data_IF_479808163074
#
_entry.id   IF_479808163074
#
_cell.length_a   1.000
_cell.length_b   1.000
_cell.length_c   1.000
_cell.angle_alpha   90.00
_cell.angle_beta   90.00
_cell.angle_gamma   90.00
#
_symmetry.space_group_name_H-M   'P 1'
#
loop_
_entity.id
_entity.type
_entity.pdbx_description
1 polymer ?
#
# COMPACT_ATOMS: atom_id res chain seq x y z
N UNK A 1 -26.85 14.53 -5.77
CA UNK A 1 -25.43 14.42 -5.82
C UNK A 1 -25.91 12.98 -6.26
N UNK A 2 -24.99 12.52 -7.75
CA UNK A 2 -25.24 11.60 -8.41
C UNK A 2 -23.96 10.28 -7.42
N UNK A 3 -23.60 9.21 -7.27
CA UNK A 3 -22.62 8.78 -7.28
C UNK A 3 -20.84 8.82 -7.69
N UNK A 4 -20.20 9.26 -7.08
CA UNK A 4 -19.02 9.19 -7.63
C UNK A 4 -18.51 8.55 -8.73
N UNK A 5 -18.33 9.01 -9.56
CA UNK A 5 -18.11 8.14 -10.79
C UNK A 5 -16.81 7.20 -10.60
N UNK A 6 -17.04 5.47 -10.83
CA UNK A 6 -16.51 4.87 -10.89
C UNK A 6 -14.96 4.62 -10.26
N UNK A 7 -14.27 4.74 -9.24
CA UNK A 7 -13.12 5.01 -9.18
C UNK A 7 -12.22 3.92 -10.05
N UNK A 8 -11.36 4.35 -11.13
CA UNK A 8 -10.61 3.59 -11.80
C UNK A 8 -9.80 2.81 -11.04
N UNK A 9 -9.10 1.62 -11.72
CA UNK A 9 -8.69 0.75 -11.25
C UNK A 9 -6.99 0.29 -11.53
N UNK A 10 -6.18 0.79 -11.34
CA UNK A 10 -4.88 0.41 -11.52
C UNK A 10 -4.08 -0.81 -11.73
N UNK A 11 -3.91 -1.55 -12.35
CA UNK A 11 -3.41 -2.78 -12.31
C UNK A 11 -1.62 -2.93 -12.47
N UNK A 12 -1.58 -3.96 -11.40
CA UNK A 12 0.09 -4.64 -11.84
C UNK A 12 0.09 -6.27 -11.81
N UNK A 13 1.37 -6.17 -12.50
CA UNK A 13 1.60 -7.48 -13.66
C UNK A 13 2.72 -7.76 -12.99
N UNK A 14 3.01 -9.01 -12.24
CA UNK A 14 4.57 -9.56 -12.36
C UNK A 14 4.82 -10.21 -13.90
N UNK A 15 5.97 -9.80 -14.46
CA UNK A 15 6.73 -10.13 -15.80
C UNK A 15 7.41 -11.24 -15.81
N UNK A 16 7.61 -12.51 -16.06
CA UNK A 16 8.52 -13.58 -15.82
C UNK A 16 8.56 -14.84 -15.41
N UNK A 17 8.55 -15.48 -14.68
CA UNK A 17 9.05 -16.76 -13.92
C UNK A 17 9.31 -16.80 -11.96
N UNK A 18 8.16 -16.98 -11.41
CA UNK A 18 8.25 -16.87 -9.67
C UNK A 18 9.34 -18.35 -9.38
N UNK A 19 9.85 -18.40 -8.68
CA UNK A 19 10.08 -19.41 -7.77
C UNK A 19 9.28 -20.82 -7.89
N UNK A 20 9.48 -22.16 -8.47
CA UNK A 20 8.70 -22.59 -8.55
C UNK A 20 7.40 -22.66 -7.41
N UNK A 21 8.10 -23.00 -5.93
CA UNK A 21 7.54 -23.06 -4.86
C UNK A 21 6.85 -21.58 -4.09
N UNK A 22 6.96 -20.85 -5.04
CA UNK A 22 5.69 -19.62 -5.37
C UNK A 22 4.69 -19.91 -6.60
N UNK A 23 4.88 -20.36 -7.34
CA UNK A 23 4.44 -20.39 -8.24
C UNK A 23 3.28 -21.18 -7.89
N UNK A 24 1.99 -20.35 -8.59
CA UNK A 24 0.67 -21.08 -8.23
C UNK A 24 0.20 -20.49 -7.05
N UNK A 25 0.94 -20.06 -6.07
CA UNK A 25 0.43 -19.83 -4.44
C UNK A 25 0.09 -18.54 -4.43
N UNK A 26 1.09 -17.04 -5.24
CA UNK A 26 0.49 -16.07 -5.16
C UNK A 26 0.27 -15.67 -6.57
N UNK A 27 -0.83 -14.56 -6.89
CA UNK A 27 -1.55 -13.77 -7.84
C UNK A 27 -0.51 -13.26 -8.39
N UNK A 28 -0.32 -13.23 -9.91
CA UNK A 28 0.25 -12.86 -10.83
C UNK A 28 -0.13 -11.37 -10.54
N UNK A 29 -1.64 -11.01 -10.72
CA UNK A 29 -1.62 -9.58 -11.05
C UNK A 29 -2.73 -9.16 -9.44
N UNK A 30 -2.28 -7.88 -9.60
CA UNK A 30 -3.20 -7.56 -9.17
C UNK A 30 -4.12 -6.05 -9.00
N UNK A 31 -5.20 -5.75 -8.74
CA UNK A 31 -6.12 -4.32 -9.06
C UNK A 31 -6.26 -4.00 -8.12
N UNK A 32 -5.73 -2.42 -7.62
CA UNK A 32 -6.40 -1.50 -6.92
C UNK A 32 -7.09 -0.57 -7.14
N UNK A 33 -7.87 0.43 -6.91
CA UNK A 33 -8.49 1.49 -6.78
C UNK A 33 -7.11 2.48 -7.00
N UNK A 34 -7.32 3.51 -8.26
CA UNK A 34 -6.44 4.65 -8.60
C UNK A 34 -5.78 5.42 -7.59
N UNK A 35 -6.66 6.13 -6.52
CA UNK A 35 -6.43 6.45 -5.76
C UNK A 35 -5.22 6.41 -4.41
N UNK A 36 -5.59 4.50 -4.03
CA UNK A 36 -4.29 3.87 -3.69
C UNK A 36 -2.84 3.40 -4.07
N UNK A 37 -3.21 3.47 -6.18
CA UNK A 37 -1.99 3.66 -6.38
C UNK A 37 -1.14 4.93 -6.49
N UNK A 38 -2.19 6.42 -6.78
CA UNK A 38 -1.21 7.21 -6.52
C UNK A 38 -0.55 7.77 -5.09
N UNK A 39 -1.76 6.90 -3.96
CA UNK A 39 -0.86 7.19 -2.54
C UNK A 39 0.59 6.72 -2.72
N UNK A 40 0.45 5.26 -3.03
CA UNK A 40 1.91 4.46 -2.63
C UNK A 40 2.97 5.27 -3.75
N UNK A 41 2.61 5.84 -4.96
CA UNK A 41 3.27 6.46 -5.58
C UNK A 41 3.78 7.81 -5.17
N UNK A 42 3.27 8.67 -4.06
CA UNK A 42 3.20 9.84 -3.17
C UNK A 42 4.75 9.43 -2.07
N UNK A 43 4.06 7.63 -1.47
CA UNK A 43 4.84 7.33 -0.28
C UNK A 43 6.11 7.04 -0.69
N UNK A 44 6.09 6.19 -1.96
CA UNK A 44 7.09 5.76 -2.66
C UNK A 44 8.45 7.03 -2.73
N UNK A 45 7.28 8.05 -3.57
CA UNK A 45 8.42 9.33 -3.51
C UNK A 45 8.89 10.21 -2.37
N UNK A 46 8.48 10.26 -1.55
CA UNK A 46 8.93 10.87 0.02
C UNK A 46 9.87 10.37 0.09
N UNK A 47 9.70 8.65 0.45
CA UNK A 47 10.97 7.54 1.20
C UNK A 47 12.37 7.70 0.25
N UNK A 48 11.72 8.32 -1.08
CA UNK A 48 13.41 8.03 -1.94
C UNK A 48 14.09 9.16 -1.65
N UNK A 49 13.36 10.27 -0.88
CA UNK A 49 13.92 11.44 -0.72
C UNK A 49 15.06 11.49 0.20
N UNK A 50 15.41 11.20 1.15
CA UNK A 50 15.88 10.96 2.49
C UNK A 50 17.03 9.78 1.95
N UNK A 51 17.04 8.60 1.24
CA UNK A 51 18.34 7.84 1.62
C UNK A 51 17.93 7.48 -0.67
N UNK A 52 19.08 8.58 -1.34
CA UNK A 52 19.17 7.98 -2.43
C UNK A 52 19.53 7.04 -3.09
N UNK A 53 18.37 5.78 -2.99
CA UNK A 53 18.63 4.59 -3.23
C UNK A 53 17.72 3.66 -3.40
N UNK A 54 16.92 4.53 -4.39
CA UNK A 54 15.92 3.94 -5.30
C UNK A 54 16.26 3.94 -6.73
N UNK A 55 17.41 4.56 -7.24
CA UNK A 55 18.39 4.54 -8.50
C UNK A 55 19.46 3.06 -8.24
N UNK A 56 19.47 2.79 -6.78
CA UNK A 56 20.52 2.24 -6.61
C UNK A 56 19.82 0.03 -7.03
N UNK A 57 18.72 -0.04 -6.76
CA UNK A 57 18.27 -1.23 -6.97
C UNK A 57 17.96 -1.79 -8.41
N UNK A 58 16.96 -0.77 -9.43
CA UNK A 58 17.06 -0.69 -11.22
C UNK A 58 15.58 -1.05 -11.05
N UNK A 59 14.71 -1.58 -9.84
CA UNK A 59 13.58 -2.05 -9.75
C UNK A 59 12.35 -1.47 -10.06
N UNK A 60 11.46 -1.60 -11.40
CA UNK A 60 10.65 -0.03 -11.19
C UNK A 60 9.64 -0.61 -10.12
N UNK A 61 8.86 0.72 -10.62
CA UNK A 61 7.79 0.69 -9.51
C UNK A 61 6.39 -0.23 -9.24
N UNK A 62 6.15 -0.37 -10.38
CA UNK A 62 5.51 -1.44 -10.29
C UNK A 62 5.74 -3.00 -9.76
N UNK A 63 7.00 -3.36 -10.51
CA UNK A 63 7.27 -4.31 -9.38
C UNK A 63 7.44 -4.21 -7.76
N UNK A 64 7.90 -3.15 -7.45
CA UNK A 64 8.03 -2.97 -5.98
C UNK A 64 6.11 -2.70 -5.48
N UNK A 65 5.20 -2.05 -5.84
CA UNK A 65 3.57 -2.25 -5.70
C UNK A 65 2.83 -3.82 -5.72
N UNK A 66 3.84 -4.77 -6.65
CA UNK A 66 3.36 -5.87 -6.77
C UNK A 66 3.93 -6.33 -5.57
N UNK A 67 4.88 -6.73 -5.06
CA UNK A 67 5.57 -6.68 -3.97
C UNK A 67 4.97 -6.61 -2.79
N UNK A 68 4.34 -5.60 -2.52
CA UNK A 68 3.84 -4.96 -1.45
C UNK A 68 2.81 -5.66 -1.43
N UNK A 69 1.61 -5.62 -2.49
CA UNK A 69 0.18 -6.27 -2.14
C UNK A 69 0.65 -7.67 -2.23
N UNK A 70 1.56 -8.34 -2.83
CA UNK A 70 1.63 -10.02 -2.30
C UNK A 70 2.27 -10.53 -1.02
N UNK A 71 2.73 -9.19 -0.27
CA UNK A 71 3.46 -9.72 0.73
C UNK A 71 2.06 -9.01 1.87
N UNK A 72 0.99 -8.29 1.90
CA UNK A 72 0.14 -8.51 2.57
C UNK A 72 -1.02 -8.82 2.13
N UNK A 73 -1.48 -9.60 0.69
CA UNK A 73 -2.01 -10.78 0.65
C UNK A 73 -1.49 -11.56 1.49
N UNK A 74 -0.70 -12.85 1.53
CA UNK A 74 0.02 -13.37 2.16
C UNK A 74 -0.14 -13.28 3.75
N UNK A 75 -0.26 -12.42 3.98
CA UNK A 75 -0.50 -11.93 5.59
C UNK A 75 -2.25 -12.19 5.94
N UNK A 76 -2.89 -11.45 5.09
CA UNK A 76 -4.38 -10.76 5.55
C UNK A 76 -5.15 -12.19 5.10
N UNK A 77 -4.99 -13.05 3.58
CA UNK A 77 -5.06 -13.79 2.98
C UNK A 77 -5.77 -13.30 1.73
N UNK A 78 -6.87 -14.10 0.90
CA UNK A 78 -7.12 -13.72 -0.66
C UNK A 78 -8.09 -13.07 -0.40
N UNK A 79 -8.82 -12.75 1.05
CA UNK A 79 -10.69 -12.51 1.06
C UNK A 79 -10.54 -11.21 2.15
N UNK A 80 -11.13 -10.45 1.60
CA UNK A 80 -11.37 -9.15 2.32
C UNK A 80 -9.97 -7.95 3.18
N UNK A 81 -10.09 -6.96 2.53
CA UNK A 81 -9.43 -5.84 3.29
C UNK A 81 -9.44 -6.09 4.62
N UNK A 82 -8.33 -6.47 5.84
CA UNK A 82 -8.24 -7.08 6.83
C UNK A 82 -8.78 -7.60 7.51
N UNK A 83 -9.41 -9.10 6.92
CA UNK A 83 -9.99 -9.60 7.43
C UNK A 83 -10.26 -10.47 8.87
N UNK A 84 -11.16 -9.24 9.63
CA UNK A 84 -10.87 -8.75 11.28
C UNK A 84 -9.36 -8.74 12.11
N UNK A 85 -8.48 -8.30 11.44
CA UNK A 85 -7.31 -8.36 12.37
C UNK A 85 -7.18 -6.70 12.88
N UNK A 86 -6.83 -5.61 12.03
CA UNK A 86 -7.26 -3.96 11.98
C UNK A 86 -7.92 -3.56 10.96
N UNK A 87 -8.75 -2.55 11.36
CA UNK A 87 -9.13 -1.17 10.60
C UNK A 87 -8.39 -0.12 11.06
N UNK A 88 -8.59 1.03 9.68
CA UNK A 88 -8.25 1.84 9.45
C UNK A 88 -9.20 2.91 10.52
N UNK A 89 -8.66 4.00 11.26
CA UNK A 89 -10.04 4.71 11.51
C UNK A 89 -10.11 6.02 10.67
N UNK A 90 -11.31 6.67 10.09
CA UNK A 90 -11.92 7.72 9.47
C UNK A 90 -10.28 8.79 9.46
N UNK A 91 -10.10 9.35 7.83
CA UNK A 91 -9.39 10.15 7.59
C UNK A 91 -9.49 11.35 9.08
N UNK A 92 -10.97 11.99 8.79
CA UNK A 92 -11.70 12.58 9.89
C UNK A 92 -11.04 12.57 11.20
N UNK A 93 -10.69 11.36 11.77
CA UNK A 93 -10.21 10.98 13.21
C UNK A 93 -8.58 11.17 13.48
N UNK A 94 -7.86 10.81 12.27
CA UNK A 94 -6.51 11.40 12.14
C UNK A 94 -6.60 12.75 12.16
N UNK A 95 -7.02 13.57 11.10
CA UNK A 95 -7.14 14.52 11.14
C UNK A 95 -7.29 15.44 12.95
N UNK A 96 -8.35 15.31 13.47
CA UNK A 96 -8.48 15.64 14.62
C UNK A 96 -6.87 15.08 16.03
N UNK A 97 -6.66 13.99 15.42
CA UNK A 97 -5.56 13.63 16.60
C UNK A 97 -4.69 14.62 16.52
N UNK A 98 -4.26 14.44 15.27
CA UNK A 98 -3.00 15.71 14.42
C UNK A 98 -3.28 17.10 15.21
N UNK A 99 -4.42 17.91 15.36
CA UNK A 99 -4.71 19.13 15.93
C UNK A 99 -4.49 19.52 17.15
N UNK A 100 -5.55 18.55 18.12
CA UNK A 100 -6.13 18.41 18.85
C UNK A 100 -4.94 18.40 19.66
N UNK A 101 -4.02 16.87 19.84
CA UNK A 101 -3.07 16.31 20.36
C UNK A 101 -1.42 15.95 19.90
N UNK A 102 -1.00 16.72 17.93
CA UNK A 102 -0.09 17.04 18.05
C UNK A 102 0.47 15.40 17.47
N UNK A 103 -0.42 14.46 16.84
CA UNK A 103 -0.31 13.07 16.65
C UNK A 103 0.03 13.02 15.58
N UNK A 104 1.76 12.49 15.13
CA UNK A 104 2.05 13.09 13.50
C UNK A 104 3.28 11.45 13.23
N UNK A 105 2.24 10.10 13.69
CA UNK A 105 3.18 9.04 13.77
C UNK A 105 2.35 7.96 14.07
N UNK A 106 1.98 7.20 12.75
CA UNK A 106 0.73 5.66 13.16
C UNK A 106 1.81 4.97 13.59
N UNK A 107 1.18 3.95 14.76
CA UNK A 107 2.43 2.81 15.61
C UNK A 107 2.12 1.80 14.31
N UNK A 108 0.89 1.43 14.15
CA UNK A 108 0.75 0.37 13.55
C UNK A 108 -0.50 0.71 12.22
N UNK A 109 0.39 0.93 11.17
CA UNK A 109 -0.08 1.06 9.59
C UNK A 109 0.33 -0.04 8.60
N UNK A 110 0.37 0.30 7.35
CA UNK A 110 0.61 0.02 6.11
C UNK A 110 0.69 0.91 5.15
N UNK A 111 1.29 0.68 4.11
CA UNK A 111 1.52 1.89 3.39
C UNK A 111 0.01 1.60 2.29
N UNK A 112 -0.68 1.06 2.45
CA UNK A 112 -2.27 0.35 1.88
C UNK A 112 -3.55 2.08 2.99
N UNK A 113 -3.05 1.98 3.85
CA UNK A 113 -3.78 2.11 5.16
C UNK A 113 -3.44 3.08 5.94
N UNK A 114 -2.34 3.82 5.92
CA UNK A 114 -1.56 4.65 6.83
C UNK A 114 -2.70 5.97 6.30
N UNK A 115 -2.72 6.68 7.05
CA UNK A 115 -3.21 8.20 7.18
C UNK A 115 -2.25 9.27 7.36
N UNK A 116 -1.21 9.24 8.14
CA UNK A 116 0.05 9.89 8.41
C UNK A 116 0.74 10.39 7.12
N UNK A 117 1.73 10.49 7.00
CA UNK A 117 2.78 10.57 6.33
C UNK A 117 3.90 9.60 6.85
N UNK A 118 4.19 9.55 8.00
CA UNK A 118 4.63 8.49 8.89
C UNK A 118 4.99 7.19 9.47
N UNK A 119 4.60 6.49 9.62
CA UNK A 119 4.25 5.64 10.36
C UNK A 119 5.27 3.85 10.25
N UNK A 120 4.67 3.39 11.46
CA UNK A 120 5.28 2.07 11.33
C UNK A 120 5.07 0.45 10.66
N UNK A 121 5.53 0.16 10.15
CA UNK A 121 4.79 -1.26 9.22
C UNK A 121 4.98 -2.44 9.36
N UNK A 122 4.49 -3.49 9.61
CA UNK A 122 4.79 -5.42 9.67
C UNK A 122 6.10 -5.50 8.83
N UNK A 123 6.00 -4.13 7.50
CA UNK A 123 7.15 -5.00 6.58
C UNK A 123 7.86 -3.68 6.36
#
# INVERSE_FOLDING_TARGET
AGPPPPAGKTRFELRGSLPPHLEGRLPRRFEIYTQHSDKLRRLFGMSCGGLARSSATGVPFEIRCWALLARYQALYGPHDEGAGWHMALMPAVFAALAEEFGVAHELFASPLNCSLGAYCSVF
#
